data_IF_020419245396
#
_entry.id   IF_020419245396
#
_cell.length_a   1.000
_cell.length_b   1.000
_cell.length_c   1.000
_cell.angle_alpha   90.00
_cell.angle_beta   90.00
_cell.angle_gamma   90.00
#
_symmetry.space_group_name_H-M   'P 1'
#
loop_
_entity.id
_entity.type
_entity.pdbx_description
1 polymer ?
#
# COMPACT_ATOMS: atom_id res chain seq x y z
N UNK A 1 1.50 15.32 -19.30
CA UNK A 1 0.47 14.75 -17.53
C UNK A 1 1.20 14.02 -16.65
N UNK A 2 1.59 13.04 -17.39
CA UNK A 2 2.92 11.62 -16.48
C UNK A 2 3.50 12.81 -15.09
N UNK A 3 4.66 13.81 -15.52
CA UNK A 3 5.22 14.27 -14.49
C UNK A 3 4.35 15.10 -13.41
N UNK A 4 3.09 15.79 -13.54
CA UNK A 4 2.15 16.35 -13.04
C UNK A 4 1.64 14.70 -11.82
N UNK A 5 1.18 13.61 -12.54
CA UNK A 5 0.96 12.55 -11.68
C UNK A 5 1.93 12.01 -10.81
N UNK A 6 3.20 12.00 -10.93
CA UNK A 6 4.49 11.53 -10.30
C UNK A 6 4.32 12.63 -9.07
N UNK A 7 4.66 13.83 -9.81
CA UNK A 7 4.86 14.87 -8.74
C UNK A 7 3.40 15.19 -7.13
N UNK A 8 2.56 14.54 -7.93
CA UNK A 8 1.19 14.26 -6.66
C UNK A 8 1.68 13.32 -6.24
N UNK A 9 1.50 12.37 -6.77
CA UNK A 9 1.88 10.57 -6.27
C UNK A 9 2.99 11.11 -4.79
N UNK A 10 4.10 11.28 -5.15
CA UNK A 10 5.48 11.81 -4.25
C UNK A 10 4.76 12.35 -3.08
N UNK A 11 4.13 13.74 -3.26
CA UNK A 11 3.93 14.43 -2.13
C UNK A 11 2.72 13.89 -0.93
N UNK A 12 1.88 12.83 -1.91
CA UNK A 12 0.74 11.63 -0.78
C UNK A 12 1.83 10.90 -0.13
N UNK A 13 2.69 10.30 -0.91
CA UNK A 13 3.72 9.65 0.18
C UNK A 13 4.78 10.32 0.94
N UNK A 14 5.15 11.13 0.40
CA UNK A 14 5.99 12.34 1.67
C UNK A 14 4.62 12.39 2.75
N UNK A 15 3.90 12.50 2.55
CA UNK A 15 2.36 12.68 3.68
C UNK A 15 2.62 11.48 4.46
N UNK A 16 2.22 10.44 3.91
CA UNK A 16 2.29 9.08 4.63
C UNK A 16 3.45 8.78 5.55
N UNK A 17 4.92 9.00 4.91
CA UNK A 17 5.74 8.79 5.55
C UNK A 17 5.79 9.76 6.90
N UNK A 18 5.13 10.98 6.37
CA UNK A 18 5.15 11.78 8.32
C UNK A 18 4.01 11.69 8.94
N UNK A 19 2.89 10.84 8.48
CA UNK A 19 1.67 10.24 9.54
C UNK A 19 2.25 8.97 9.92
N UNK A 20 3.26 8.17 9.69
CA UNK A 20 3.43 7.06 10.11
C UNK A 20 4.08 7.40 11.29
N UNK A 21 5.43 8.36 11.21
CA UNK A 21 6.19 8.80 12.32
C UNK A 21 5.04 9.53 13.11
N UNK A 22 4.01 10.17 12.88
CA UNK A 22 3.51 10.65 13.95
C UNK A 22 2.60 9.72 14.78
N UNK A 23 2.38 8.63 13.89
CA UNK A 23 1.73 7.42 14.87
C UNK A 23 1.87 6.41 13.68
N UNK A 24 2.81 5.76 14.38
CA UNK A 24 3.39 4.10 13.70
C UNK A 24 2.09 2.75 13.71
N UNK A 25 0.74 3.20 14.70
CA UNK A 25 0.35 2.30 14.19
C UNK A 25 -1.48 2.36 13.64
N UNK A 26 -1.44 3.50 12.78
CA UNK A 26 -2.24 3.49 12.18
C UNK A 26 -2.20 2.59 10.54
N UNK A 27 -2.44 1.88 10.52
CA UNK A 27 -2.87 1.07 9.20
C UNK A 27 -3.33 1.72 8.16
N UNK A 28 -4.08 2.41 8.33
CA UNK A 28 -5.06 3.40 6.98
C UNK A 28 -4.00 4.17 6.10
N UNK A 29 -2.91 4.47 7.03
CA UNK A 29 -1.63 5.08 6.33
C UNK A 29 -0.69 4.69 5.46
N UNK A 30 -0.69 3.00 5.89
CA UNK A 30 0.30 2.11 5.20
C UNK A 30 -0.70 1.45 4.04
N UNK A 31 -1.96 1.43 4.22
CA UNK A 31 -2.81 1.07 3.02
C UNK A 31 -3.30 2.13 2.18
N UNK A 32 -3.11 3.71 2.58
CA UNK A 32 -3.04 4.82 1.54
C UNK A 32 -1.86 4.55 0.78
N UNK A 33 -1.07 4.52 1.76
CA UNK A 33 0.80 4.47 0.80
C UNK A 33 0.81 3.51 -0.31
N UNK A 34 0.22 1.76 0.04
CA UNK A 34 0.08 0.80 -0.54
C UNK A 34 -0.69 1.37 -2.17
N UNK A 35 -2.21 1.87 -1.80
CA UNK A 35 -2.90 2.20 -3.11
C UNK A 35 -1.89 3.59 -4.22
N UNK A 36 -1.31 4.46 -3.30
CA UNK A 36 -0.58 5.52 -4.25
C UNK A 36 0.24 4.71 -5.04
N UNK A 37 1.21 3.80 -4.30
CA UNK A 37 2.40 2.93 -5.12
C UNK A 37 1.85 2.19 -6.03
N UNK A 38 0.98 1.16 -5.79
CA UNK A 38 -0.33 0.78 -6.92
C UNK A 38 0.01 1.19 -8.48
N UNK A 39 -0.64 2.42 -8.03
CA UNK A 39 -1.10 3.83 -9.09
C UNK A 39 0.22 4.12 -9.67
N UNK A 40 1.20 3.97 -8.79
CA UNK A 40 2.57 4.61 -9.94
C UNK A 40 3.38 3.37 -10.72
N UNK A 41 2.27 1.81 -10.56
CA UNK A 41 3.31 0.34 -11.27
C UNK A 41 4.36 0.16 -10.21
N UNK A 42 4.59 0.72 -8.98
CA UNK A 42 5.27 0.17 -7.89
C UNK A 42 5.21 -0.71 -7.13
N UNK A 43 4.59 -2.05 -7.53
CA UNK A 43 3.90 -3.62 -7.14
C UNK A 43 4.66 -4.06 -5.91
N UNK A 44 5.62 -3.83 -5.64
CA UNK A 44 6.47 -4.49 -5.01
C UNK A 44 6.78 -3.89 -3.53
N UNK A 45 6.66 -2.75 -3.74
CA UNK A 45 6.49 -1.24 -2.64
C UNK A 45 4.88 -1.05 -2.30
N UNK A 46 3.85 -1.44 -2.77
CA UNK A 46 2.35 -1.08 -2.44
C UNK A 46 2.41 -3.04 -1.36
N UNK A 47 2.77 -3.81 -2.20
CA UNK A 47 2.89 -5.06 -1.68
C UNK A 47 3.25 -5.03 0.04
N UNK A 48 4.30 -4.58 0.14
CA UNK A 48 5.14 -4.49 1.41
C UNK A 48 4.34 -3.04 2.18
N UNK A 49 3.70 -2.37 1.69
CA UNK A 49 3.07 -1.24 2.67
C UNK A 49 1.50 -1.94 2.64
N UNK A 50 0.59 -3.00 1.89
CA UNK A 50 -0.47 -3.36 2.67
C UNK A 50 0.34 -4.31 3.30
N UNK A 51 1.24 -5.46 3.31
CA UNK A 51 1.28 -6.62 4.50
C UNK A 51 1.48 -5.64 6.02
N UNK A 52 2.27 -4.37 5.77
CA UNK A 52 2.86 -3.73 7.33
C UNK A 52 1.02 -3.22 7.63
N UNK A 53 0.22 -3.03 6.74
CA UNK A 53 -0.90 -2.43 6.92
C UNK A 53 -1.72 -3.78 8.16
N UNK A 54 -1.65 -4.90 7.06
CA UNK A 54 -2.69 -6.32 7.77
C UNK A 54 -1.60 -6.25 9.30
N UNK A 55 -0.50 -6.03 9.33
CA UNK A 55 0.19 -6.59 10.52
C UNK A 55 -0.22 -5.55 11.92
N UNK A 56 -0.68 -4.64 11.51
CA UNK A 56 -1.34 -3.68 12.79
C UNK A 56 -2.69 -3.70 13.05
N UNK A 57 -3.49 -4.15 11.68
CA UNK A 57 -4.93 -3.92 11.82
C UNK A 57 -5.33 -5.51 10.65
N UNK A 58 -4.70 -6.60 11.49
CA UNK A 58 -5.79 -7.81 10.28
C UNK A 58 -6.65 -8.27 9.93
N UNK A 59 -7.99 -7.18 10.78
CA UNK A 59 -9.06 -7.40 10.67
C UNK A 59 -9.54 -6.42 9.16
N UNK A 60 -8.72 -5.53 8.98
CA UNK A 60 -9.10 -5.01 8.08
C UNK A 60 -9.33 -5.40 6.84
N UNK A 61 -10.30 -5.54 6.37
CA UNK A 61 -11.18 -5.77 5.17
C UNK A 61 -10.50 -5.55 3.85
N UNK A 62 -10.51 -4.07 4.13
CA UNK A 62 -10.46 -3.35 2.57
C UNK A 62 -8.99 -3.43 1.98
N UNK A 63 -8.12 -3.83 3.64
CA UNK A 63 -6.68 -3.88 3.19
C UNK A 63 -6.23 -5.10 2.50
N UNK A 64 -6.79 -6.29 3.09
CA UNK A 64 -6.79 -7.49 2.45
C UNK A 64 -7.17 -7.04 0.80
N UNK A 65 -8.72 -7.14 0.33
CA UNK A 65 -9.50 -6.60 -0.78
C UNK A 65 -8.19 -6.03 -1.62
N UNK A 66 -7.50 -4.91 -1.17
CA UNK A 66 -6.32 -4.28 -1.90
C UNK A 66 -5.28 -5.02 -2.34
N UNK A 67 -5.08 -5.60 -1.25
CA UNK A 67 -3.90 -7.00 -1.57
C UNK A 67 -4.22 -8.10 -2.80
N UNK A 68 -5.44 -8.99 -2.28
CA UNK A 68 -5.86 -9.16 -3.26
C UNK A 68 -5.86 -8.67 -4.76
N UNK A 69 -6.45 -7.49 -4.98
CA UNK A 69 -6.74 -6.63 -6.41
C UNK A 69 -5.21 -6.63 -6.92
N UNK A 70 -4.01 -6.03 -6.35
CA UNK A 70 -2.85 -6.47 -6.73
C UNK A 70 -2.15 -7.84 -7.26
N UNK A 71 -2.96 -8.90 -6.45
CA UNK A 71 -2.57 -9.98 -7.37
C UNK A 71 -3.22 -10.42 -8.43
N UNK A 72 -4.58 -9.81 -8.30
CA UNK A 72 -5.53 -10.50 -9.55
C UNK A 72 -4.96 -9.33 -10.65
N UNK A 73 -4.05 -8.26 -10.35
CA UNK A 73 -3.49 -7.84 -11.73
C UNK A 73 -2.26 -7.98 -11.82
N UNK A 74 -1.52 -8.80 -11.32
CA UNK A 74 -0.16 -9.62 -11.91
C UNK A 74 -0.80 -11.42 -11.19
N UNK A 75 -0.73 -11.76 -12.83
CA UNK A 75 -1.14 -13.18 -12.49
C UNK A 75 -0.21 -13.96 -12.09
N UNK A 76 -0.07 -14.11 -10.93
CA UNK A 76 0.43 -15.48 -10.23
C UNK A 76 1.56 -15.05 -9.51
N UNK A 77 1.61 -14.92 -8.33
CA UNK A 77 2.29 -15.09 -6.96
C UNK A 77 1.88 -15.07 -5.91
N UNK A 78 1.41 -16.42 -5.53
CA UNK A 78 0.74 -16.89 -4.35
C UNK A 78 1.88 -16.72 -3.28
N UNK A 79 1.88 -15.95 -2.62
CA UNK A 79 2.75 -16.11 -1.66
C UNK A 79 2.88 -14.65 -0.71
N UNK A 80 1.82 -15.25 0.42
CA UNK A 80 1.38 -14.86 1.82
C UNK A 80 0.05 -14.89 2.02
N UNK A 81 -0.29 -16.28 1.84
CA UNK A 81 -1.17 -16.34 3.03
C UNK A 81 -1.01 -18.00 4.02
N UNK A 82 0.28 -17.61 4.33
CA UNK A 82 0.84 -18.52 4.64
C UNK A 82 1.96 -18.76 5.91
N UNK A 83 1.70 -17.98 7.22
CA UNK A 83 2.47 -17.28 8.18
C UNK A 83 1.28 -16.92 8.97
#
# INVERSE_FOLDING_TARGET
MELLKEGRYAKVLEACEQAIKIDPDYALTRYGKGITLHHLGRYEEALQAYEQAIKIDPDDVDTWMALELLFYGEEGNAAIVAA
#
